data_IF_354237844826
#
_entry.id   IF_354237844826
#
_cell.length_a   1.000
_cell.length_b   1.000
_cell.length_c   1.000
_cell.angle_alpha   90.00
_cell.angle_beta   90.00
_cell.angle_gamma   90.00
#
_symmetry.space_group_name_H-M   'P 1'
#
loop_
_entity.id
_entity.type
_entity.pdbx_description
1 polymer ?
#
# COMPACT_ATOMS: atom_id res chain seq x y z
N UNK A 1 -3.88 14.48 25.97
CA UNK A 1 -2.79 14.35 24.37
C UNK A 1 -3.21 15.73 23.89
N UNK A 2 -2.57 16.17 23.37
CA UNK A 2 -2.66 17.65 22.61
C UNK A 2 -2.80 16.81 20.98
N UNK A 3 -3.91 17.92 20.36
CA UNK A 3 -4.21 17.53 19.62
C UNK A 3 -3.12 17.69 17.97
N UNK A 4 -1.96 18.09 18.24
CA UNK A 4 -1.28 18.51 17.42
C UNK A 4 -0.03 17.02 18.09
N UNK A 5 -0.21 16.26 18.48
CA UNK A 5 0.52 15.18 18.44
C UNK A 5 -0.35 14.05 18.21
N UNK A 6 -1.49 14.07 17.60
CA UNK A 6 -2.31 13.16 16.73
C UNK A 6 -1.88 13.38 15.28
N UNK A 7 -1.67 12.17 14.88
CA UNK A 7 -1.24 11.55 13.14
C UNK A 7 -3.18 11.08 12.51
N UNK A 8 -2.83 12.01 11.51
CA UNK A 8 -4.14 11.98 11.05
C UNK A 8 -3.63 10.64 9.18
N UNK A 9 -4.19 9.75 9.13
CA UNK A 9 -4.05 9.23 7.99
C UNK A 9 -4.84 9.34 7.00
N UNK A 10 -4.85 9.12 5.85
CA UNK A 10 -5.97 9.09 4.79
C UNK A 10 -5.38 7.40 3.86
N UNK A 11 -6.33 6.47 3.49
CA UNK A 11 -6.54 5.64 2.62
C UNK A 11 -6.40 5.72 1.07
N UNK A 12 -5.73 5.35 0.77
CA UNK A 12 -5.74 5.85 -0.74
C UNK A 12 -6.86 5.87 -1.45
N UNK A 13 -7.30 4.67 -1.54
CA UNK A 13 -8.84 4.36 -2.24
C UNK A 13 -9.64 5.54 -1.41
N UNK A 14 -9.73 6.86 -0.98
CA UNK A 14 -10.48 7.65 -0.28
C UNK A 14 -10.07 9.22 -1.23
N UNK A 15 -9.28 9.06 -2.21
CA UNK A 15 -8.39 9.77 -2.99
C UNK A 15 -8.63 9.24 -4.68
N UNK A 16 -9.08 10.07 -5.56
CA UNK A 16 -9.03 9.51 -6.95
C UNK A 16 -8.16 8.60 -7.27
N UNK A 17 -8.65 7.69 -7.90
CA UNK A 17 -8.00 6.33 -8.06
C UNK A 17 -6.90 6.77 -9.65
N UNK A 18 -7.43 7.60 -10.49
CA UNK A 18 -6.43 8.24 -11.49
C UNK A 18 -5.22 8.48 -11.47
N UNK A 19 -4.90 9.01 -9.78
CA UNK A 19 -3.55 9.90 -9.91
C UNK A 19 -2.58 8.99 -9.84
N UNK A 20 -1.45 9.87 -10.21
CA UNK A 20 -0.06 9.14 -9.46
C UNK A 20 0.51 9.59 -8.25
N UNK A 21 1.04 8.73 -7.75
CA UNK A 21 1.54 8.80 -6.34
C UNK A 21 2.14 10.08 -6.20
N UNK A 22 2.60 10.82 -6.63
CA UNK A 22 3.33 12.15 -7.06
C UNK A 22 2.22 12.97 -6.36
N UNK A 23 1.08 12.70 -7.34
CA UNK A 23 -0.61 13.60 -6.98
C UNK A 23 -1.08 13.41 -6.52
N UNK A 24 -0.94 12.15 -5.54
CA UNK A 24 -2.03 11.43 -4.82
C UNK A 24 -1.29 12.10 -3.39
N UNK A 25 0.05 12.07 -2.92
CA UNK A 25 1.08 12.35 -1.64
C UNK A 25 0.70 13.89 -1.73
N UNK A 26 0.48 14.72 -2.93
CA UNK A 26 0.28 16.16 -2.83
C UNK A 26 -1.01 16.61 -2.18
N UNK A 27 -1.45 15.82 -2.90
CA UNK A 27 -3.67 16.17 -2.87
C UNK A 27 -3.79 16.09 -1.02
N UNK A 28 -3.59 14.73 -0.51
CA UNK A 28 -3.46 14.43 0.78
C UNK A 28 -3.08 15.38 1.75
N UNK A 29 -1.37 15.80 1.50
CA UNK A 29 -1.12 17.23 2.00
C UNK A 29 -1.69 18.32 1.99
N UNK A 30 -2.32 18.58 1.16
CA UNK A 30 -3.14 19.97 0.53
C UNK A 30 -4.34 19.99 1.43
N UNK A 31 -4.85 18.95 1.81
CA UNK A 31 -6.41 18.04 2.93
C UNK A 31 -5.95 18.47 4.51
N UNK A 32 -4.69 18.16 4.64
CA UNK A 32 -4.02 17.97 5.98
C UNK A 32 -4.04 16.86 6.52
N UNK A 33 -3.89 15.71 5.90
CA UNK A 33 -3.27 14.42 6.33
C UNK A 33 -2.04 14.52 6.69
N UNK A 34 -1.26 13.51 7.21
CA UNK A 34 -0.24 13.33 7.61
C UNK A 34 0.48 12.35 7.33
N UNK A 35 0.38 11.27 6.46
CA UNK A 35 0.35 10.12 5.75
C UNK A 35 -0.55 9.60 5.06
N UNK A 36 -0.38 8.72 4.10
CA UNK A 36 -0.97 7.72 3.49
C UNK A 36 -1.14 6.36 3.48
N UNK A 37 -2.12 5.77 3.49
CA UNK A 37 -2.09 4.35 3.73
C UNK A 37 -2.05 3.59 2.26
N UNK A 38 -1.82 2.63 2.04
CA UNK A 38 -1.03 2.11 0.28
C UNK A 38 -2.17 0.82 0.49
N UNK A 39 -3.32 0.97 -1.32
CA UNK A 39 -4.04 -0.15 -0.69
C UNK A 39 -3.30 -1.52 -2.14
N UNK A 40 -3.05 -2.62 -1.58
CA UNK A 40 -3.11 -3.33 -2.37
C UNK A 40 -4.13 -4.57 -2.49
N UNK A 41 -5.15 -4.61 -3.75
CA UNK A 41 -6.20 -4.79 -3.47
C UNK A 41 -6.74 -6.03 -4.45
N UNK A 42 -7.75 -6.72 -4.21
CA UNK A 42 -7.66 -7.80 -5.54
C UNK A 42 -7.57 -7.29 -6.86
N UNK A 43 -7.82 -6.56 -7.36
CA UNK A 43 -7.54 -5.58 -8.73
C UNK A 43 -6.17 -6.02 -9.14
N UNK A 44 -6.34 -6.18 -10.50
CA UNK A 44 -5.23 -6.61 -11.25
C UNK A 44 -3.82 -5.21 -11.48
N UNK A 45 -4.41 -4.20 -11.34
CA UNK A 45 -3.91 -2.91 -11.24
C UNK A 45 -2.95 -2.99 -9.90
N UNK A 46 -3.95 -2.93 -9.11
CA UNK A 46 -3.01 -2.82 -7.84
C UNK A 46 -2.01 -3.97 -7.13
N UNK A 47 -2.69 -5.31 -7.53
CA UNK A 47 -1.47 -6.58 -7.13
C UNK A 47 -0.74 -6.13 -8.29
N UNK A 48 -0.57 -5.62 -9.16
CA UNK A 48 1.05 -5.37 -10.24
C UNK A 48 1.98 -5.09 -9.57
N UNK A 49 1.79 -3.91 -8.40
CA UNK A 49 2.10 -2.83 -7.09
C UNK A 49 3.74 -3.83 -6.96
N UNK A 50 2.83 -4.80 -6.41
CA UNK A 50 3.82 -6.45 -5.85
C UNK A 50 4.81 -6.90 -7.24
N UNK A 51 4.87 -6.56 -8.05
CA UNK A 51 5.57 -6.61 -9.28
C UNK A 51 6.72 -5.30 -9.32
N UNK A 52 6.53 -4.15 -9.35
CA UNK A 52 7.32 -3.32 -9.44
C UNK A 52 8.67 -3.43 -9.33
N UNK A 53 9.31 -3.15 -10.68
CA UNK A 53 11.05 -3.22 -10.39
C UNK A 53 11.16 -2.03 -9.63
N UNK A 54 12.85 -2.40 -9.22
CA UNK A 54 13.56 -1.23 -8.59
C UNK A 54 13.40 -0.32 -8.89
N UNK A 55 13.11 0.43 -10.55
CA UNK A 55 13.07 1.48 -10.61
C UNK A 55 11.87 2.31 -9.92
N UNK A 56 10.85 1.28 -10.11
CA UNK A 56 9.48 1.93 -9.62
C UNK A 56 9.09 1.85 -8.16
N UNK A 57 9.91 1.11 -7.27
CA UNK A 57 9.89 1.39 -6.00
C UNK A 57 10.60 2.74 -5.66
N UNK A 58 11.97 3.00 -6.35
CA UNK A 58 12.70 3.97 -6.10
C UNK A 58 11.80 5.60 -6.59
N UNK A 59 11.37 5.22 -7.42
CA UNK A 59 10.69 6.23 -7.74
C UNK A 59 9.77 6.54 -6.62
N UNK A 60 8.79 5.63 -6.02
CA UNK A 60 7.64 5.68 -5.18
C UNK A 60 8.58 6.61 -3.78
N UNK A 61 9.28 6.02 -3.20
CA UNK A 61 10.76 6.53 -2.47
C UNK A 61 10.89 8.11 -2.53
N UNK A 62 10.84 8.23 -3.59
CA UNK A 62 11.42 9.58 -4.27
C UNK A 62 10.32 10.55 -3.96
N UNK A 63 9.14 9.75 -4.58
CA UNK A 63 7.51 10.77 -4.44
C UNK A 63 7.33 11.24 -2.53
N UNK A 64 7.59 10.28 -1.92
CA UNK A 64 7.20 10.42 -0.58
C UNK A 64 8.04 11.23 -0.04
N UNK A 65 9.55 11.50 -0.71
CA UNK A 65 10.51 12.28 0.30
C UNK A 65 10.32 13.58 -0.36
N UNK A 66 9.96 13.64 -1.68
CA UNK A 66 9.73 15.27 -2.10
C UNK A 66 8.48 15.88 -1.46
N UNK A 67 7.26 14.95 -1.35
CA UNK A 67 6.07 15.56 -0.83
C UNK A 67 6.20 16.03 0.78
N UNK A 68 6.96 15.14 1.21
CA UNK A 68 6.93 15.72 2.47
C UNK A 68 5.82 14.56 3.64
N UNK A 69 5.21 13.79 3.15
CA UNK A 69 4.38 12.59 3.57
C UNK A 69 4.72 11.70 3.41
N UNK A 70 4.57 10.52 4.32
CA UNK A 70 5.34 9.35 4.75
C UNK A 70 4.07 8.46 3.69
N UNK A 71 4.08 6.95 3.68
CA UNK A 71 3.10 5.91 3.53
C UNK A 71 3.64 4.57 4.16
N UNK A 72 3.25 4.65 5.59
CA UNK A 72 3.88 3.61 6.51
C UNK A 72 3.42 2.29 6.60
N UNK A 73 2.00 2.57 6.55
CA UNK A 73 0.87 1.23 6.15
C UNK A 73 0.45 0.82 5.24
N UNK A 74 0.30 -0.60 4.87
CA UNK A 74 -0.22 -1.28 3.47
C UNK A 74 -1.68 -2.13 4.10
N UNK A 75 -2.95 -1.91 3.34
CA UNK A 75 -3.76 -2.88 3.06
C UNK A 75 -3.67 -3.51 2.62
N UNK A 76 -3.33 -5.18 3.20
CA UNK A 76 -3.59 -5.54 2.05
C UNK A 76 -4.80 -6.69 1.93
N UNK A 77 -5.48 -6.53 0.61
CA UNK A 77 -6.73 -7.20 1.22
C UNK A 77 -7.08 -8.22 -0.42
N UNK A 78 -5.50 -8.49 -0.94
CA UNK A 78 -5.87 -9.02 -2.74
C UNK A 78 -5.63 -10.44 -2.33
N UNK A 79 -5.37 -10.68 -0.94
CA UNK A 79 -6.21 -12.03 -0.60
C UNK A 79 -8.46 -12.29 -0.78
N UNK A 80 -8.40 -11.47 -0.43
CA UNK A 80 -9.96 -11.57 -1.07
C UNK A 80 -10.09 -12.44 -2.32
N UNK A 81 -9.31 -11.88 -3.39
CA UNK A 81 -9.38 -12.78 -4.75
C UNK A 81 -8.76 -14.45 -4.66
N UNK A 82 -7.42 -14.42 -3.93
CA UNK A 82 -6.84 -15.61 -3.11
C UNK A 82 -6.55 -15.53 -1.79
N UNK A 83 -7.58 -16.21 -1.35
CA UNK A 83 -7.54 -16.76 0.06
C UNK A 83 -6.68 -17.48 0.30
N UNK A 84 -5.96 -17.36 1.71
CA UNK A 84 -4.61 -18.09 2.33
C UNK A 84 -5.80 -19.62 2.70
N UNK A 85 -6.80 -19.14 2.73
CA UNK A 85 -7.65 -20.52 3.58
C UNK A 85 -8.38 -21.57 2.70
N UNK A 86 -7.86 -21.09 0.87
CA UNK A 86 -8.92 -21.68 0.44
C UNK A 86 -8.48 -23.28 -0.11
N UNK A 87 -9.27 -24.13 0.23
CA UNK A 87 -9.42 -25.40 -0.29
C UNK A 87 -8.27 -25.58 -1.57
N UNK A 88 -8.54 -25.08 -2.53
CA UNK A 88 -7.73 -25.15 -3.89
C UNK A 88 -5.82 -24.90 -3.64
N UNK A 89 -4.93 -25.85 -3.27
CA UNK A 89 -3.42 -25.88 -3.20
C UNK A 89 -2.87 -24.61 -4.19
N UNK A 90 -3.21 -24.62 -5.15
CA UNK A 90 -2.86 -23.58 -5.89
C UNK A 90 -3.61 -22.43 -5.96
N UNK A 91 -4.31 -22.24 -5.05
CA UNK A 91 -4.73 -20.72 -4.78
C UNK A 91 -3.93 -20.43 -3.42
N UNK A 92 -3.74 -21.33 -2.85
CA UNK A 92 -3.13 -21.03 -1.29
C UNK A 92 -1.55 -21.03 -1.73
N UNK A 93 -0.98 -21.10 -2.53
CA UNK A 93 0.79 -21.08 -3.53
C UNK A 93 0.45 -19.32 -3.65
N UNK A 94 -0.59 -19.18 -4.37
CA UNK A 94 -0.88 -18.00 -4.73
C UNK A 94 -0.75 -16.93 -3.50
N UNK A 95 -1.89 -16.97 -2.93
CA UNK A 95 -1.77 -16.45 -1.81
C UNK A 95 -0.58 -16.14 -0.82
N UNK A 96 0.49 -17.13 -1.11
CA UNK A 96 1.71 -17.24 -0.08
C UNK A 96 2.65 -16.03 -0.80
N UNK A 97 2.79 -16.48 -2.30
CA UNK A 97 3.40 -15.15 -3.63
C UNK A 97 3.07 -14.47 -3.37
N UNK A 98 1.98 -13.95 -2.99
CA UNK A 98 1.14 -12.32 -3.11
C UNK A 98 2.05 -11.78 -1.38
N UNK A 99 2.21 -12.50 -0.20
CA UNK A 99 2.29 -12.12 1.08
C UNK A 99 3.97 -11.96 0.62
N UNK A 100 4.64 -13.06 0.53
CA UNK A 100 6.07 -12.99 0.23
C UNK A 100 6.65 -11.62 -0.62
N UNK A 101 5.66 -11.22 -1.54
CA UNK A 101 5.91 -9.89 -2.32
C UNK A 101 5.47 -8.72 -1.70
N UNK A 102 4.52 -8.87 -0.87
CA UNK A 102 3.91 -7.69 -0.42
C UNK A 102 4.91 -7.32 1.14
N UNK A 103 5.72 -8.10 1.32
CA UNK A 103 6.98 -8.14 2.82
C UNK A 103 7.88 -7.34 1.67
N UNK A 104 8.82 -7.85 0.66
CA UNK A 104 9.55 -7.25 -0.20
C UNK A 104 9.08 -6.04 -0.56
N UNK A 105 8.34 -5.63 -1.55
CA UNK A 105 7.75 -4.38 -1.30
C UNK A 105 7.65 -3.47 -0.14
N UNK A 106 7.14 -3.77 0.82
CA UNK A 106 7.04 -3.15 2.19
C UNK A 106 8.12 -2.54 2.86
N UNK A 107 9.71 -3.96 2.73
CA UNK A 107 10.95 -3.85 2.79
C UNK A 107 11.64 -2.39 2.00
N UNK A 108 11.16 -2.37 0.82
CA UNK A 108 12.02 -1.69 -0.07
C UNK A 108 11.97 -0.22 -0.15
N UNK A 109 10.04 0.39 0.06
CA UNK A 109 9.78 1.33 0.22
C UNK A 109 9.03 1.64 1.42
N UNK A 110 9.82 1.02 2.69
CA UNK A 110 9.74 1.77 4.29
C UNK A 110 8.09 1.76 4.74
N UNK A 111 7.45 0.75 3.92
CA UNK A 111 6.34 0.33 4.96
C UNK A 111 6.37 -0.27 5.70
N UNK A 112 5.60 -0.10 7.24
CA UNK A 112 6.06 -0.73 8.54
C UNK A 112 5.36 -1.54 8.63
N UNK A 113 4.19 -1.78 8.40
CA UNK A 113 2.98 -1.97 9.16
C UNK A 113 2.24 -2.92 7.69
N UNK A 114 1.80 -4.16 7.67
CA UNK A 114 0.92 -4.72 6.75
C UNK A 114 -0.37 -4.95 7.43
N UNK A 115 -1.63 -4.36 7.31
CA UNK A 115 -2.48 -4.94 7.87
C UNK A 115 -3.25 -6.10 6.63
N UNK A 116 -3.71 -6.78 7.42
CA UNK A 116 -4.16 -8.53 6.55
C UNK A 116 -5.33 -8.72 6.63
N UNK A 117 -6.45 -9.09 6.23
CA UNK A 117 -7.60 -9.64 6.32
C UNK A 117 -8.13 -11.35 6.89
N UNK A 118 -8.88 -11.50 7.59
CA UNK A 118 -8.94 -13.13 7.69
C UNK A 118 -9.83 -13.51 6.72
N UNK A 119 -9.17 -13.73 5.44
CA UNK A 119 -10.08 -14.65 4.21
C UNK A 119 -9.70 -15.98 4.36
#
# INVERSE_FOLDING_TARGET
MRQQDLRLGIYEKALPHDLSWSERLAMAKRLGFDFVEMSIDETDERLARLDWDLSQRMQFVSDTLHSGLSVPTMCLSGHRRFPLGSKDPSVRRHALSIMEKAIKLALDVGIRVIQIAGY
#
